data_IF_788569414501
#
_entry.id   IF_788569414501
#
_cell.length_a   1.000
_cell.length_b   1.000
_cell.length_c   1.000
_cell.angle_alpha   90.00
_cell.angle_beta   90.00
_cell.angle_gamma   90.00
#
_symmetry.space_group_name_H-M   'P 1'
#
loop_
_entity.id
_entity.type
_entity.pdbx_description
1 polymer ?
#
# COMPACT_ATOMS: atom_id res chain seq x y z
N UNK A 1 3.97 10.68 -0.20
CA UNK A 1 3.71 9.12 0.11
C UNK A 1 3.54 8.58 -1.03
N UNK A 2 2.29 9.09 -1.98
CA UNK A 2 2.49 7.67 -3.40
C UNK A 2 4.09 7.45 -3.84
N UNK A 3 4.83 8.37 -4.61
CA UNK A 3 6.05 8.02 -4.79
C UNK A 3 6.54 6.90 -3.91
N UNK A 4 6.28 7.08 -2.95
CA UNK A 4 7.45 6.11 -1.78
C UNK A 4 7.11 4.80 -1.42
N UNK A 5 5.43 4.96 -1.97
CA UNK A 5 4.94 3.54 -2.06
C UNK A 5 5.17 3.09 -3.40
N UNK A 6 4.96 3.32 -4.56
CA UNK A 6 5.37 2.83 -5.84
C UNK A 6 7.41 2.31 -5.34
N UNK A 7 8.05 3.29 -5.14
CA UNK A 7 9.53 2.86 -4.47
C UNK A 7 9.57 1.53 -3.87
N UNK A 8 8.82 1.42 -2.63
CA UNK A 8 8.79 0.34 -2.01
C UNK A 8 8.72 -0.42 -2.56
N UNK A 9 7.46 -0.75 -2.93
CA UNK A 9 6.41 -1.44 -3.94
C UNK A 9 8.10 -2.39 -4.60
N UNK A 10 8.06 -1.58 -5.87
CA UNK A 10 9.64 -1.57 -6.95
C UNK A 10 10.95 -2.75 -5.61
N UNK A 11 11.14 -2.11 -4.38
CA UNK A 11 12.29 -3.18 -3.85
C UNK A 11 11.80 -4.36 -3.39
N UNK A 12 10.25 -4.21 -2.88
CA UNK A 12 9.63 -5.39 -2.72
C UNK A 12 9.28 -7.01 -3.96
N UNK A 13 9.33 -6.40 -5.31
CA UNK A 13 8.79 -7.19 -6.65
C UNK A 13 10.11 -7.45 -6.94
N UNK A 14 11.37 -6.48 -6.50
CA UNK A 14 12.94 -6.51 -7.23
C UNK A 14 12.72 -7.52 -9.32
N UNK A 15 12.28 -6.97 -9.74
CA UNK A 15 11.86 -6.91 -11.16
C UNK A 15 13.69 -7.23 -12.00
N UNK A 16 14.68 -7.35 -11.23
CA UNK A 16 15.79 -6.86 -11.82
C UNK A 16 16.01 -5.61 -13.08
N UNK A 17 14.87 -5.38 -13.20
CA UNK A 17 15.12 -4.13 -14.37
C UNK A 17 14.01 -3.11 -14.26
N UNK A 18 14.68 -1.95 -14.53
CA UNK A 18 14.06 -0.43 -13.45
C UNK A 18 12.66 -0.73 -14.79
N UNK A 19 12.66 -0.46 -16.10
CA UNK A 19 11.19 -0.40 -17.26
C UNK A 19 10.40 -1.64 -16.50
N UNK A 20 10.55 -2.69 -16.25
CA UNK A 20 9.89 -3.72 -15.96
C UNK A 20 8.78 -3.35 -14.57
N UNK A 21 10.11 -2.22 -13.77
CA UNK A 21 9.11 -1.98 -12.37
C UNK A 21 8.37 -0.73 -13.09
N UNK A 22 8.56 -0.01 -13.57
CA UNK A 22 7.49 0.75 -14.40
C UNK A 22 5.69 0.50 -15.03
N UNK A 23 6.16 -0.78 -15.94
CA UNK A 23 5.21 -1.41 -16.40
C UNK A 23 4.19 -2.20 -15.55
N UNK A 24 4.66 -2.58 -14.74
CA UNK A 24 3.72 -3.47 -13.54
C UNK A 24 3.21 -2.22 -12.28
N UNK A 25 4.09 -1.22 -12.71
CA UNK A 25 2.77 -0.47 -11.49
C UNK A 25 2.22 0.90 -12.24
N UNK A 26 1.95 0.48 -13.72
CA UNK A 26 1.76 1.38 -14.71
C UNK A 26 -0.25 1.54 -14.54
N UNK A 27 -0.48 2.67 -13.88
CA UNK A 27 -2.17 2.67 -13.51
C UNK A 27 -2.67 2.72 -12.25
N UNK A 28 -1.57 2.19 -11.35
CA UNK A 28 -1.70 2.14 -9.46
C UNK A 28 -1.69 3.46 -8.90
N UNK A 29 -2.69 3.22 -8.52
CA UNK A 29 -3.50 4.50 -7.65
C UNK A 29 -2.57 3.97 -5.95
N UNK A 30 -2.79 4.74 -5.10
CA UNK A 30 -2.23 4.11 -3.79
C UNK A 30 -2.93 3.19 -3.14
N UNK A 31 -4.26 2.96 -3.13
CA UNK A 31 -5.02 2.27 -2.55
C UNK A 31 -4.56 0.63 -3.09
N UNK A 32 -4.03 0.53 -4.87
CA UNK A 32 -3.43 -0.68 -4.91
C UNK A 32 -2.02 -1.06 -4.69
N UNK A 33 -1.26 0.09 -4.90
CA UNK A 33 -0.06 0.11 -4.15
C UNK A 33 0.23 -0.32 -2.94
N UNK A 34 -0.90 0.12 -1.91
CA UNK A 34 -0.77 -0.22 -0.55
C UNK A 34 -1.24 -1.78 -0.67
N UNK A 35 -2.36 -2.46 -1.15
CA UNK A 35 -2.86 -3.10 -1.51
C UNK A 35 -1.83 -4.52 -1.69
N UNK A 36 -0.73 -4.03 -2.84
CA UNK A 36 -0.06 -4.58 -3.41
C UNK A 36 1.22 -5.11 -2.47
N UNK A 37 1.57 -4.23 -1.58
CA UNK A 37 2.41 -4.05 -0.96
C UNK A 37 2.28 -5.29 0.15
N UNK A 38 0.96 -4.89 0.82
CA UNK A 38 0.65 -6.21 1.83
C UNK A 38 1.00 -7.87 1.36
N UNK A 39 0.22 -7.83 0.34
CA UNK A 39 0.40 -9.28 -0.46
C UNK A 39 1.20 -10.03 -0.63
N UNK A 40 2.77 -8.47 -0.87
CA UNK A 40 4.17 -9.01 -1.43
C UNK A 40 5.14 -9.01 0.01
N UNK A 41 4.80 -8.62 0.90
CA UNK A 41 5.55 -8.28 1.90
C UNK A 41 4.87 -9.91 2.79
N UNK A 42 3.73 -10.25 2.91
CA UNK A 42 3.36 -11.64 3.55
C UNK A 42 3.87 -12.75 3.18
N UNK A 43 4.38 -12.62 1.68
CA UNK A 43 5.12 -13.81 1.15
C UNK A 43 6.02 -13.54 1.11
N UNK A 44 6.98 -12.27 0.95
CA UNK A 44 8.88 -12.50 0.88
C UNK A 44 9.77 -11.84 2.56
N UNK A 45 8.74 -10.92 3.13
CA UNK A 45 9.36 -11.04 4.27
C UNK A 45 8.80 -11.62 5.64
N UNK A 46 9.11 -12.57 6.62
CA UNK A 46 8.48 -12.62 7.58
C UNK A 46 8.32 -11.87 8.06
N UNK A 47 6.63 -12.13 8.63
CA UNK A 47 5.50 -11.02 9.12
C UNK A 47 6.08 -9.83 10.02
N UNK A 48 6.48 -8.46 8.94
CA UNK A 48 6.84 -7.49 9.54
C UNK A 48 5.59 -6.19 10.10
N UNK A 49 5.72 -6.37 11.13
CA UNK A 49 4.47 -6.12 11.98
C UNK A 49 4.82 -4.19 12.13
N UNK A 50 5.90 -3.95 12.04
CA UNK A 50 6.50 -2.43 11.48
C UNK A 50 5.72 -1.93 10.06
N UNK A 51 5.88 -2.93 9.15
CA UNK A 51 5.74 -2.77 7.73
C UNK A 51 3.97 -2.47 7.65
N UNK A 52 3.38 -3.33 8.17
CA UNK A 52 2.37 -3.97 8.11
C UNK A 52 1.37 -2.52 9.02
N UNK A 53 1.97 -1.81 10.04
CA UNK A 53 0.96 -1.07 10.84
C UNK A 53 1.66 0.51 10.17
N UNK A 54 2.35 0.15 9.15
CA UNK A 54 2.95 1.70 8.60
C UNK A 54 2.19 1.91 7.07
N UNK A 55 1.72 0.80 6.86
CA UNK A 55 0.42 0.19 5.49
C UNK A 55 -0.84 0.80 5.67
N UNK A 56 -1.21 -0.45 7.53
CA UNK A 56 -2.80 0.10 7.92
C UNK A 56 -3.06 1.88 7.94
N UNK A 57 -1.62 2.54 8.43
CA UNK A 57 -1.64 3.75 8.60
C UNK A 57 -1.53 4.35 7.61
N UNK A 58 -0.84 4.52 6.73
CA UNK A 58 -1.28 5.05 5.20
C UNK A 58 -2.41 4.86 4.30
N UNK A 59 -3.26 3.45 4.60
CA UNK A 59 -4.75 3.55 4.17
C UNK A 59 -5.58 3.95 4.35
N UNK A 60 -5.65 4.43 6.11
CA UNK A 60 -6.64 5.11 6.79
C UNK A 60 -6.29 6.82 6.66
N UNK A 61 -5.06 7.05 6.41
CA UNK A 61 -5.07 8.20 5.59
C UNK A 61 -5.55 8.93 4.97
N UNK A 62 -4.92 7.62 3.59
CA UNK A 62 -5.80 7.75 2.53
C UNK A 62 -7.29 8.04 2.53
N UNK A 63 -8.06 7.17 3.28
CA UNK A 63 -9.29 7.46 3.25
C UNK A 63 -10.02 8.45 4.21
N UNK A 64 -9.36 8.73 4.95
CA UNK A 64 -9.14 10.27 5.31
C UNK A 64 -9.26 11.26 4.48
N UNK A 65 -8.19 11.34 3.95
CA UNK A 65 -8.04 12.27 2.71
C UNK A 65 -9.15 12.50 1.59
N UNK A 66 -9.39 11.43 1.37
CA UNK A 66 -10.64 11.22 0.26
C UNK A 66 -11.90 11.18 0.69
N UNK A 67 -12.11 11.34 2.08
CA UNK A 67 -13.58 11.92 2.95
C UNK A 67 -13.44 13.28 2.46
N UNK A 68 -12.33 14.03 3.33
CA UNK A 68 -12.32 15.26 3.16
C UNK A 68 -12.00 16.25 2.24
N UNK A 69 -11.58 15.57 0.75
CA UNK A 69 -11.82 16.23 -0.47
C UNK A 69 -12.97 16.24 -1.49
N UNK A 70 -14.08 14.47 -1.09
CA UNK A 70 -15.01 14.78 -2.00
C UNK A 70 -16.14 14.74 -0.85
N UNK A 71 -15.97 15.33 0.22
CA UNK A 71 -17.30 15.73 1.04
C UNK A 71 -17.61 17.14 1.08
N UNK A 72 -18.82 17.18 1.40
CA UNK A 72 -19.18 18.20 1.69
C UNK A 72 -19.20 19.14 2.81
N UNK A 73 -18.77 20.07 2.98
CA UNK A 73 -17.98 21.16 4.22
C UNK A 73 -18.99 21.71 4.58
N UNK A 74 -19.41 21.91 5.84
CA UNK A 74 -20.57 22.81 6.69
C UNK A 74 -19.59 23.50 7.88
N UNK A 75 -19.14 24.76 7.46
CA UNK A 75 -18.71 25.35 9.22
C UNK A 75 -19.66 26.00 9.64
N UNK A 76 -19.44 25.61 11.24
CA UNK A 76 -20.02 26.13 12.64
C UNK A 76 -19.30 26.38 13.83
N UNK A 77 -20.04 27.08 14.18
CA UNK A 77 -19.39 27.34 15.50
C UNK A 77 -20.02 26.61 16.86
N UNK A 78 -19.00 26.08 17.05
CA UNK A 78 -19.63 25.11 18.70
C UNK A 78 -20.13 25.82 19.96
N UNK A 79 -21.00 25.06 21.07
CA UNK A 79 -21.44 26.11 21.86
C UNK A 79 -20.58 26.98 22.29
N UNK A 80 -19.09 26.68 22.00
CA UNK A 80 -17.45 27.53 23.13
C UNK A 80 -17.59 28.65 21.92
N UNK A 81 -18.25 28.66 20.96
CA UNK A 81 -17.17 29.84 20.03
C UNK A 81 -16.09 29.47 19.29
N UNK A 82 -15.99 27.91 19.57
CA UNK A 82 -14.72 27.36 18.43
C UNK A 82 -15.26 27.06 17.25
N UNK A 83 -14.44 27.07 16.11
CA UNK A 83 -15.25 27.02 15.01
C UNK A 83 -14.56 25.41 14.35
N UNK A 84 -15.87 24.69 14.10
CA UNK A 84 -15.90 23.20 13.85
C UNK A 84 -16.23 23.25 12.38
N UNK A 85 -15.91 22.30 11.64
CA UNK A 85 -15.95 21.58 10.06
C UNK A 85 -16.52 20.68 10.08
N UNK A 86 -17.96 20.40 9.73
CA UNK A 86 -18.73 18.86 9.32
C UNK A 86 -18.79 18.88 8.33
N UNK A 87 -18.08 17.61 7.89
CA UNK A 87 -17.90 16.84 6.64
C UNK A 87 -18.94 15.80 6.61
N UNK A 88 -19.46 15.77 5.83
CA UNK A 88 -20.91 15.20 5.17
C UNK A 88 -19.91 14.49 3.79
N UNK A 89 -20.05 13.08 3.76
CA UNK A 89 -19.32 12.19 2.80
C UNK A 89 -21.10 12.35 1.89
N UNK A 90 -20.55 12.51 0.57
CA UNK A 90 -21.25 12.04 -0.67
C UNK A 90 -21.98 10.54 -0.25
N UNK A 91 -23.27 10.19 -0.59
CA UNK A 91 -23.73 9.00 -0.19
C UNK A 91 -23.59 8.21 -1.84
N UNK A 92 -22.88 7.25 -0.87
CA UNK A 92 -22.59 6.13 -2.67
C UNK A 92 -23.52 5.20 -2.20
N UNK A 93 -24.85 5.24 -3.27
CA UNK A 93 -26.39 4.32 -3.02
C UNK A 93 -25.40 3.05 -3.26
N UNK A 94 -25.86 2.45 -2.59
CA UNK A 94 -25.67 0.74 -2.20
C UNK A 94 -26.74 0.28 -3.13
N UNK A 95 -26.29 -1.18 -4.07
CA UNK A 95 -27.39 -1.87 -4.82
C UNK A 95 -27.13 -2.99 -3.95
N UNK A 96 -28.40 -3.38 -3.74
CA UNK A 96 -28.56 -4.91 -3.31
C UNK A 96 -29.97 -5.62 -4.21
N UNK A 97 -29.29 -6.27 -4.56
CA UNK A 97 -30.43 -7.89 -5.52
C UNK A 97 -30.72 -8.16 -4.33
N UNK A 98 -32.29 -8.58 -4.10
CA UNK A 98 -32.69 -9.95 -3.12
C UNK A 98 -33.33 -10.51 -4.06
N UNK A 99 -33.60 -11.92 -4.26
CA UNK A 99 -34.27 -12.98 -4.85
C UNK A 99 -35.69 -12.71 -3.99
N UNK A 100 -36.99 -12.76 -4.40
CA UNK A 100 -38.08 -13.42 -3.96
C UNK A 100 -38.42 -14.44 -4.56
N UNK A 101 -39.10 -15.39 -3.44
CA UNK A 101 -39.89 -16.57 -3.42
C UNK A 101 -40.50 -16.48 -4.91
N UNK A 102 -41.08 -15.69 -5.31
CA UNK A 102 -42.07 -15.15 -6.47
C UNK A 102 -40.96 -15.54 -7.81
N UNK A 103 -40.11 -15.36 -7.78
CA UNK A 103 -39.20 -15.78 -8.67
C UNK A 103 -38.80 -14.18 -9.31
N UNK A 104 -39.37 -13.17 -9.01
CA UNK A 104 -38.99 -11.50 -9.37
C UNK A 104 -37.91 -11.49 -8.03
N UNK A 105 -36.84 -10.22 -9.00
CA UNK A 105 -35.34 -9.69 -8.63
C UNK A 105 -35.91 -8.49 -7.83
N UNK A 106 -36.10 -8.06 -6.55
CA UNK A 106 -36.04 -6.71 -5.63
C UNK A 106 -34.47 -6.20 -5.90
N UNK A 107 -34.97 -4.96 -6.15
CA UNK A 107 -33.76 -4.08 -6.39
C UNK A 107 -33.42 -3.40 -5.27
N UNK A 108 -32.98 -2.97 -4.09
CA UNK A 108 -32.69 -2.17 -2.97
C UNK A 108 -31.80 -1.34 -3.15
N UNK A 109 -31.86 0.11 -3.16
CA UNK A 109 -31.20 1.44 -3.24
C UNK A 109 -30.90 1.64 -1.61
N UNK A 110 -30.08 1.86 -1.46
CA UNK A 110 -29.82 2.77 0.20
C UNK A 110 -28.76 3.39 0.23
N UNK A 111 -28.73 5.18 0.79
CA UNK A 111 -28.25 5.93 0.25
C UNK A 111 -27.67 5.55 2.16
N UNK A 112 -26.70 5.83 2.80
CA UNK A 112 -25.63 6.40 4.05
C UNK A 112 -25.26 7.93 4.04
N UNK A 113 -25.64 8.54 4.24
CA UNK A 113 -24.82 9.59 4.37
C UNK A 113 -23.76 9.28 6.10
N UNK A 114 -22.26 9.17 5.65
CA UNK A 114 -22.05 9.50 7.00
C UNK A 114 -21.35 10.88 7.20
N UNK A 115 -21.10 11.26 8.61
CA UNK A 115 -21.14 12.92 9.02
C UNK A 115 -19.84 12.02 9.62
N UNK A 116 -18.71 13.56 9.66
CA UNK A 116 -17.53 13.49 10.43
C UNK A 116 -17.71 14.70 10.61
N UNK A 117 -17.67 14.70 12.15
CA UNK A 117 -16.63 16.61 12.46
C UNK A 117 -15.50 16.63 12.59
N UNK A 118 -15.03 17.21 12.26
CA UNK A 118 -13.68 17.61 12.05
C UNK A 118 -12.81 18.90 12.28
N UNK A 119 -12.40 19.24 13.77
CA UNK A 119 -11.80 20.06 13.76
C UNK A 119 -10.24 20.75 12.85
N UNK A 120 -9.58 21.63 13.35
CA UNK A 120 -8.36 22.39 13.38
C UNK A 120 -7.38 21.50 13.29
N UNK A 121 -7.43 21.16 14.77
CA UNK A 121 -6.14 19.75 15.24
C UNK A 121 -6.48 18.63 14.58
N UNK A 122 -7.34 17.90 14.31
CA UNK A 122 -7.59 16.80 13.41
C UNK A 122 -6.98 16.77 12.42
N UNK A 123 -7.15 18.11 11.54
CA UNK A 123 -6.67 18.33 10.44
C UNK A 123 -4.88 18.21 10.43
N UNK A 124 -4.53 19.21 11.25
CA UNK A 124 -3.22 19.31 11.73
C UNK A 124 -2.45 18.11 12.77
N UNK A 125 -2.70 17.31 12.91
CA UNK A 125 -2.48 16.15 13.25
C UNK A 125 -2.15 14.65 12.02
N UNK A 126 -3.77 14.93 11.89
CA UNK A 126 -3.50 14.37 10.25
C UNK A 126 -2.51 14.75 9.19
N UNK A 127 -2.21 15.86 9.42
CA UNK A 127 -0.77 16.14 8.31
C UNK A 127 0.71 15.56 8.71
N UNK A 128 0.91 15.87 10.17
CA UNK A 128 1.98 15.36 11.06
C UNK A 128 1.68 14.09 10.71
N UNK A 129 0.80 13.52 11.23
CA UNK A 129 0.83 11.52 10.67
C UNK A 129 1.06 11.29 9.09
N UNK A 130 0.99 11.75 8.36
CA UNK A 130 0.95 11.97 6.93
C UNK A 130 2.84 12.32 6.54
N UNK A 131 3.21 13.16 7.46
CA UNK A 131 4.90 13.03 7.56
C UNK A 131 5.48 12.16 7.85
N UNK A 132 4.82 11.80 9.14
CA UNK A 132 5.41 10.67 9.64
C UNK A 132 5.86 9.33 8.99
N UNK A 133 4.30 8.78 8.59
CA UNK A 133 4.22 8.28 7.32
C UNK A 133 5.88 7.92 6.52
N UNK A 134 5.11 8.89 5.67
CA UNK A 134 6.13 9.47 4.66
C UNK A 134 7.67 8.88 5.00
N UNK A 135 8.49 9.47 6.27
CA UNK A 135 9.41 9.26 6.95
C UNK A 135 9.53 7.64 6.98
N UNK A 136 8.69 7.29 7.64
CA UNK A 136 8.74 5.90 7.69
C UNK A 136 8.74 5.21 6.27
N UNK A 137 8.32 5.59 5.21
CA UNK A 137 8.57 4.10 4.48
C UNK A 137 9.45 4.78 4.21
N UNK A 138 10.41 5.91 3.66
CA UNK A 138 11.57 5.91 3.66
C UNK A 138 12.72 5.16 3.91
N UNK A 139 12.53 4.91 5.50
CA UNK A 139 13.83 4.27 6.11
C UNK A 139 13.20 3.05 6.10
N UNK A 140 12.05 2.61 5.59
CA UNK A 140 11.41 1.27 5.40
C UNK A 140 11.78 0.20 3.91
N UNK A 141 11.92 1.68 2.70
CA UNK A 141 12.80 1.08 1.62
C UNK A 141 14.28 1.34 2.21
N UNK A 142 14.85 1.69 2.83
CA UNK A 142 16.74 2.20 2.78
C UNK A 142 16.96 0.75 3.55
N UNK A 143 16.02 0.23 3.99
CA UNK A 143 16.34 -0.90 4.81
C UNK A 143 16.24 -2.31 4.15
N UNK A 144 15.31 -2.60 3.31
CA UNK A 144 15.02 -3.42 2.48
C UNK A 144 15.93 -3.05 1.46
N UNK A 145 16.51 -2.42 0.61
CA UNK A 145 17.39 -1.99 -0.51
C UNK A 145 18.64 -3.03 0.43
N UNK A 146 19.07 -2.53 1.28
CA UNK A 146 20.53 -2.72 1.77
C UNK A 146 20.29 -4.03 2.13
N UNK A 147 19.25 -5.02 2.71
CA UNK A 147 19.13 -6.43 3.14
C UNK A 147 19.64 -7.06 1.43
N UNK A 148 18.57 -6.51 0.56
CA UNK A 148 18.58 -7.21 -1.43
C UNK A 148 19.92 -6.70 -1.78
N UNK A 149 20.66 -5.65 -1.18
CA UNK A 149 22.29 -5.59 -2.10
C UNK A 149 23.08 -6.80 -1.53
N UNK A 150 22.94 -6.78 -0.37
CA UNK A 150 23.64 -7.94 0.85
C UNK A 150 23.77 -9.31 0.08
N UNK A 151 22.17 -9.67 -0.27
CA UNK A 151 21.95 -11.26 -0.46
C UNK A 151 22.28 -11.20 -2.06
N UNK A 152 22.30 -10.16 -2.55
CA UNK A 152 22.69 -10.50 -4.09
C UNK A 152 24.66 -10.61 -4.26
N UNK A 153 25.34 -9.64 -3.15
CA UNK A 153 26.65 -9.99 -2.97
C UNK A 153 27.11 -11.59 -2.74
N UNK A 154 26.35 -11.71 -1.68
CA UNK A 154 26.56 -13.15 -1.19
C UNK A 154 26.34 -14.24 -1.97
N UNK A 155 25.13 -14.35 -2.83
CA UNK A 155 24.64 -14.94 -3.81
C UNK A 155 26.18 -15.30 -4.94
N UNK A 156 26.49 -13.78 -5.31
CA UNK A 156 27.36 -14.22 -6.70
C UNK A 156 28.97 -14.39 -5.84
N UNK A 157 29.05 -14.24 -4.57
CA UNK A 157 30.33 -15.14 -3.77
C UNK A 157 29.91 -16.32 -3.81
N UNK A 158 28.92 -17.35 -3.71
CA UNK A 158 28.72 -18.61 -3.65
C UNK A 158 28.44 -18.99 -5.17
N UNK A 159 28.18 -18.90 -5.57
CA UNK A 159 27.85 -18.90 -7.40
C UNK A 159 29.50 -19.31 -8.09
N UNK A 160 30.35 -18.37 -7.62
CA UNK A 160 31.44 -18.53 -7.98
C UNK A 160 32.05 -19.72 -7.40
N UNK A 161 31.85 -20.15 -6.30
CA UNK A 161 32.21 -20.89 -5.63
C UNK A 161 32.03 -22.65 -6.19
N UNK A 162 30.81 -22.47 -6.68
CA UNK A 162 30.05 -23.63 -7.09
C UNK A 162 30.42 -24.01 -8.65
N UNK A 163 31.10 -22.91 -9.47
CA UNK A 163 32.01 -23.17 -10.99
C UNK A 163 33.07 -23.52 -11.07
N UNK A 164 33.53 -24.01 -9.72
CA UNK A 164 35.65 -24.28 -9.44
C UNK A 164 35.43 -25.96 -9.62
N UNK A 165 34.38 -26.23 -9.19
CA UNK A 165 34.40 -28.28 -9.19
C UNK A 165 33.34 -28.79 -10.04
N UNK A 166 33.71 -28.62 -11.34
CA UNK A 166 32.78 -29.78 -12.19
C UNK A 166 34.54 -30.62 -13.00
N UNK A 167 34.83 -31.78 -12.17
CA UNK A 167 36.17 -32.52 -12.82
C UNK A 167 35.83 -33.16 -14.23
N UNK A 168 36.11 -32.40 -15.14
CA UNK A 168 36.59 -32.76 -16.83
C UNK A 168 36.62 -34.41 -16.88
N UNK A 169 35.17 -35.31 -16.63
CA UNK A 169 35.21 -36.99 -16.88
C UNK A 169 36.27 -36.68 -18.52
N UNK A 170 37.06 -37.65 -17.93
CA UNK A 170 37.99 -38.40 -19.06
C UNK A 170 37.41 -39.36 -19.79
N UNK A 171 37.29 -38.95 -21.00
CA UNK A 171 36.62 -40.60 -22.47
C UNK A 171 38.00 -40.90 -22.34
N UNK A 172 38.13 -42.40 -22.02
CA UNK A 172 39.12 -43.20 -22.58
C UNK A 172 38.24 -43.63 -23.46
N UNK A 173 38.71 -43.53 -24.91
CA UNK A 173 38.52 -44.19 -25.95
C UNK A 173 39.34 -45.65 -25.68
N UNK A 174 38.50 -46.77 -25.78
CA UNK A 174 38.56 -47.89 -25.82
C UNK A 174 38.23 -49.35 -26.31
N UNK A 175 38.43 -49.32 -27.63
CA UNK A 175 38.09 -50.35 -28.68
C UNK A 175 36.37 -50.66 -28.94
#
# INVERSE_FOLDING_TARGET
MEAQLITLLGVLINPGEEWLMERLTEGFNIAKSLEMIKKISYVRIEVDDELNAIVETADRIRKNRNDYIHGIWEIKLDSTGNVIAKCDQKPKPKHKKNKIPSGHTEHVYTRTIRSTTVTLDDLVQTAKELEDITKKLKNSFRELRMIQTYFLKSSLITGRLTSISSPRGRTEDGR
#
